data_IF_415311837590
#
_entry.id   IF_415311837590
#
_cell.length_a   1.000
_cell.length_b   1.000
_cell.length_c   1.000
_cell.angle_alpha   90.00
_cell.angle_beta   90.00
_cell.angle_gamma   90.00
#
_symmetry.space_group_name_H-M   'P 1'
#
loop_
_entity.id
_entity.type
_entity.pdbx_description
1 polymer ?
#
# COMPACT_ATOMS: atom_id res chain seq x y z
N UNK A 1 -5.40 31.59 -17.66
CA UNK A 1 -5.06 30.15 -16.63
C UNK A 1 -5.45 29.26 -17.86
N UNK A 2 -4.86 28.36 -18.18
CA UNK A 2 -5.33 27.35 -18.81
C UNK A 2 -6.05 26.10 -18.17
N UNK A 3 -7.34 26.42 -19.02
CA UNK A 3 -8.46 25.34 -18.30
C UNK A 3 -8.09 23.90 -18.36
N UNK A 4 -8.48 23.15 -17.11
CA UNK A 4 -8.65 21.15 -17.17
C UNK A 4 -8.79 20.70 -18.32
N UNK A 5 -8.38 19.32 -18.53
CA UNK A 5 -8.36 18.93 -19.37
C UNK A 5 -9.66 17.85 -19.24
N UNK A 6 -10.24 17.68 -18.13
CA UNK A 6 -11.03 16.47 -17.73
C UNK A 6 -12.15 18.15 -16.63
N UNK A 7 -13.55 17.92 -16.44
CA UNK A 7 -14.73 18.26 -16.22
C UNK A 7 -15.65 16.81 -15.91
N UNK A 8 -15.43 16.67 -14.40
CA UNK A 8 -16.31 15.86 -13.55
C UNK A 8 -17.79 16.08 -13.47
N UNK A 9 -18.48 14.63 -12.96
CA UNK A 9 -20.03 14.99 -13.11
C UNK A 9 -20.64 16.09 -12.09
N UNK A 10 -19.94 16.84 -11.25
CA UNK A 10 -20.32 17.49 -10.56
C UNK A 10 -20.64 18.64 -11.33
N UNK A 11 -21.66 19.30 -10.60
CA UNK A 11 -22.31 20.39 -11.57
C UNK A 11 -21.10 21.68 -10.82
N UNK A 12 -20.46 22.32 -11.89
CA UNK A 12 -19.75 23.41 -11.28
C UNK A 12 -20.44 24.23 -10.51
N UNK A 13 -19.81 25.34 -9.54
CA UNK A 13 -20.22 26.58 -9.14
C UNK A 13 -21.82 26.14 -8.79
N UNK A 14 -21.93 25.53 -8.23
CA UNK A 14 -23.76 24.48 -7.76
C UNK A 14 -23.85 25.03 -6.40
N UNK A 15 -22.73 25.00 -5.60
CA UNK A 15 -23.10 24.83 -4.29
C UNK A 15 -22.36 26.59 -3.54
N UNK A 16 -21.06 27.01 -4.42
CA UNK A 16 -20.74 28.32 -4.06
C UNK A 16 -20.18 28.86 -5.48
N UNK A 17 -20.08 30.17 -5.63
CA UNK A 17 -19.34 30.91 -6.92
C UNK A 17 -18.13 30.78 -7.20
N UNK A 18 -17.30 30.63 -6.17
CA UNK A 18 -16.22 30.33 -5.59
C UNK A 18 -15.30 29.14 -5.69
N UNK A 19 -16.14 27.88 -6.17
CA UNK A 19 -15.77 26.86 -5.83
C UNK A 19 -16.19 25.76 -6.86
N UNK A 20 -15.63 25.42 -7.90
CA UNK A 20 -15.91 25.26 -9.27
C UNK A 20 -16.85 23.27 -8.73
N UNK A 21 -15.77 22.75 -8.36
CA UNK A 21 -16.32 21.31 -7.67
C UNK A 21 -16.55 21.15 -6.22
N UNK A 22 -17.68 21.65 -5.76
CA UNK A 22 -17.50 21.81 -4.06
C UNK A 22 -16.85 20.36 -3.67
N UNK A 23 -17.59 19.40 -3.74
CA UNK A 23 -17.42 18.18 -3.19
C UNK A 23 -16.22 17.26 -3.36
N UNK A 24 -16.12 17.48 -4.35
CA UNK A 24 -14.82 16.85 -4.90
C UNK A 24 -13.58 17.81 -4.61
N UNK A 25 -13.89 18.72 -4.10
CA UNK A 25 -12.85 19.36 -3.89
C UNK A 25 -12.46 19.21 -2.32
N UNK A 26 -13.98 19.38 -1.38
CA UNK A 26 -14.16 18.99 0.18
C UNK A 26 -13.45 17.31 0.48
N UNK A 27 -13.49 16.53 -0.75
CA UNK A 27 -13.15 15.47 -0.25
C UNK A 27 -11.46 15.01 -0.43
N UNK A 28 -10.61 16.05 -0.93
CA UNK A 28 -9.74 16.18 -1.22
C UNK A 28 -8.92 16.24 0.25
N UNK A 29 -9.57 16.66 1.21
CA UNK A 29 -9.23 16.71 3.29
C UNK A 29 -9.19 15.26 3.12
N UNK A 30 -9.80 13.92 2.73
CA UNK A 30 -9.80 13.05 3.26
C UNK A 30 -8.39 12.85 3.23
N UNK A 31 -7.46 12.44 1.95
CA UNK A 31 -6.53 12.38 1.74
C UNK A 31 -5.33 12.77 2.51
N UNK A 32 -5.51 14.22 2.59
CA UNK A 32 -4.64 14.84 3.72
C UNK A 32 -4.87 14.39 5.14
N UNK A 33 -6.17 14.04 5.76
CA UNK A 33 -6.34 13.48 7.01
C UNK A 33 -5.25 12.13 6.89
N UNK A 34 -5.73 11.29 5.99
CA UNK A 34 -5.18 9.89 5.72
C UNK A 34 -3.85 10.51 6.05
N UNK A 35 -2.97 11.36 5.22
CA UNK A 35 -1.66 11.42 5.47
C UNK A 35 -0.88 11.74 6.81
N UNK A 36 -1.73 12.67 7.59
CA UNK A 36 -1.49 12.84 8.58
C UNK A 36 -1.83 11.61 9.44
N UNK A 37 -3.01 10.87 9.51
CA UNK A 37 -3.08 10.14 10.20
C UNK A 37 -1.90 8.58 10.17
N UNK A 38 -1.96 8.76 8.56
CA UNK A 38 -0.78 7.53 8.65
C UNK A 38 0.74 7.98 9.27
N UNK A 39 1.42 9.41 9.22
CA UNK A 39 2.69 9.88 9.49
C UNK A 39 2.52 9.63 11.07
N UNK A 40 1.57 9.84 11.99
CA UNK A 40 1.65 10.51 13.33
C UNK A 40 1.59 8.39 13.51
N UNK A 41 1.10 7.86 13.12
CA UNK A 41 0.59 6.72 13.66
C UNK A 41 2.17 5.77 13.44
N UNK A 42 2.84 5.66 12.05
CA UNK A 42 4.00 5.19 11.90
C UNK A 42 5.17 5.90 12.18
N UNK A 43 5.74 7.03 12.90
CA UNK A 43 6.27 8.14 13.09
C UNK A 43 7.99 7.30 13.72
N UNK A 44 7.81 5.72 14.28
CA UNK A 44 8.80 5.56 14.30
C UNK A 44 9.85 4.59 13.49
N UNK A 45 9.11 4.81 12.31
CA UNK A 45 9.54 4.03 10.88
C UNK A 45 9.45 5.78 9.15
N UNK A 46 9.68 6.83 10.16
CA UNK A 46 9.38 7.94 9.40
C UNK A 46 10.46 7.49 8.54
N UNK A 47 11.48 7.25 8.07
CA UNK A 47 12.37 7.17 6.64
C UNK A 47 11.56 6.28 6.15
N UNK A 48 10.85 5.28 6.10
CA UNK A 48 10.10 4.36 4.89
C UNK A 48 8.97 5.42 4.14
N UNK A 49 8.60 6.02 4.92
CA UNK A 49 7.04 6.45 4.43
C UNK A 49 7.06 8.06 4.00
N UNK A 50 8.45 8.99 4.32
CA UNK A 50 8.05 10.40 4.02
C UNK A 50 7.79 10.24 2.84
N UNK A 51 8.04 9.57 1.81
CA UNK A 51 7.74 9.74 0.32
C UNK A 51 6.68 9.69 0.18
N UNK A 52 5.61 8.42 0.41
CA UNK A 52 4.55 8.37 0.54
C UNK A 52 3.58 9.24 1.39
N UNK A 53 4.20 9.83 2.30
CA UNK A 53 3.22 10.70 3.51
C UNK A 53 3.40 12.02 2.70
N UNK A 54 4.44 12.82 1.79
CA UNK A 54 4.50 13.98 0.99
C UNK A 54 3.90 13.75 -0.18
N UNK A 55 4.00 12.29 -0.91
CA UNK A 55 2.90 12.07 -2.36
C UNK A 55 1.67 12.28 -2.04
N UNK A 56 1.32 11.72 -1.06
CA UNK A 56 -0.18 11.74 -0.52
C UNK A 56 -0.90 13.30 -0.39
N UNK A 57 0.28 13.99 0.95
CA UNK A 57 -0.39 15.36 0.82
C UNK A 57 -0.43 16.21 -0.43
N UNK A 58 0.66 15.60 -1.08
CA UNK A 58 0.80 16.78 -2.39
C UNK A 58 -0.56 16.76 -2.91
N UNK A 59 -1.31 15.16 -3.57
CA UNK A 59 -2.62 14.60 -4.16
C UNK A 59 -3.50 15.42 -3.57
N UNK A 60 -3.63 15.80 -2.45
CA UNK A 60 -4.94 15.40 -1.63
C UNK A 60 -4.94 17.33 -1.90
N UNK A 61 -3.59 17.86 -1.69
CA UNK A 61 -3.72 19.78 -1.70
C UNK A 61 -3.62 19.94 -2.95
N UNK A 62 -3.69 18.94 -4.31
CA UNK A 62 -3.92 18.90 -5.43
C UNK A 62 -4.99 19.11 -5.94
N UNK A 63 -6.08 17.84 -5.29
CA UNK A 63 -7.56 17.55 -5.58
C UNK A 63 -7.66 18.86 -5.24
N UNK A 64 -7.59 19.34 -3.90
CA UNK A 64 -8.57 20.41 -3.45
C UNK A 64 -8.53 21.50 -4.40
N UNK A 65 -7.33 21.91 -4.81
CA UNK A 65 -6.61 23.21 -6.05
C UNK A 65 -7.05 22.89 -6.82
N UNK A 66 -6.77 21.69 -7.57
CA UNK A 66 -8.13 21.39 -9.41
C UNK A 66 -9.58 21.16 -8.73
N UNK A 67 -10.08 20.70 -8.56
CA UNK A 67 -11.41 21.11 -8.29
C UNK A 67 -12.20 22.09 -7.93
N UNK A 68 -11.08 22.76 -7.25
CA UNK A 68 -11.81 24.68 -6.47
C UNK A 68 -11.41 25.30 -8.58
N UNK A 69 -10.55 24.94 -8.90
CA UNK A 69 -10.26 25.77 -10.09
C UNK A 69 -10.57 25.77 -10.91
N UNK A 70 -10.61 24.13 -11.62
CA UNK A 70 -10.45 23.61 -12.75
C UNK A 70 -9.31 24.17 -13.58
N UNK A 71 -7.86 24.39 -13.09
CA UNK A 71 -6.85 24.59 -13.70
C UNK A 71 -5.99 23.91 -13.88
N UNK A 72 -5.48 23.67 -15.47
CA UNK A 72 -4.86 22.44 -16.10
C UNK A 72 -3.31 22.31 -15.09
N UNK A 73 -2.81 23.47 -13.99
CA UNK A 73 -1.90 23.43 -13.62
C UNK A 73 -1.84 22.59 -12.22
N UNK A 74 -3.32 22.83 -11.43
CA UNK A 74 -3.61 22.24 -10.13
C UNK A 74 -4.11 20.44 -10.94
N UNK A 75 -4.68 20.05 -11.95
CA UNK A 75 -4.72 18.82 -12.45
C UNK A 75 -3.76 18.09 -12.48
N UNK A 76 -2.17 18.94 -13.15
CA UNK A 76 -1.31 17.90 -13.04
C UNK A 76 -0.40 18.10 -11.56
N UNK A 77 -1.14 18.62 -10.47
CA UNK A 77 -0.71 19.00 -9.19
C UNK A 77 -1.26 17.43 -8.29
N UNK A 78 -2.53 17.24 -8.66
CA UNK A 78 -3.56 16.32 -8.51
C UNK A 78 -2.80 14.90 -8.76
N UNK A 79 -2.75 14.73 -10.41
CA UNK A 79 -2.65 13.33 -10.96
C UNK A 79 -0.91 12.65 -10.89
N UNK A 80 -0.36 13.36 -10.96
CA UNK A 80 1.12 12.97 -11.22
C UNK A 80 1.52 12.91 -9.83
N UNK A 81 1.44 12.94 -8.75
CA UNK A 81 1.56 12.25 -7.11
C UNK A 81 0.83 11.05 -7.47
N UNK A 82 -0.78 10.79 -7.80
CA UNK A 82 -1.07 9.35 -7.86
C UNK A 82 -0.55 8.59 -8.34
N UNK A 83 0.06 8.89 -9.79
CA UNK A 83 0.80 8.04 -10.80
C UNK A 83 1.42 7.66 -10.07
N UNK A 84 2.89 8.74 -9.34
CA UNK A 84 3.88 8.27 -8.44
C UNK A 84 3.71 7.18 -7.44
N UNK A 85 2.58 7.64 -6.32
CA UNK A 85 2.01 7.07 -5.11
C UNK A 85 1.67 5.34 -5.79
N UNK A 86 0.53 5.01 -6.50
CA UNK A 86 0.13 3.99 -7.07
C UNK A 86 1.45 2.97 -7.51
N UNK A 87 2.65 3.54 -8.62
CA UNK A 87 3.77 3.00 -8.88
C UNK A 87 4.57 2.10 -7.22
N UNK A 88 4.77 4.09 -6.55
CA UNK A 88 5.43 3.19 -5.30
C UNK A 88 4.46 2.13 -4.46
N UNK A 89 3.34 2.63 -4.71
CA UNK A 89 2.41 0.67 -3.67
C UNK A 89 2.75 -0.52 -4.19
N UNK A 90 2.42 -0.28 -5.76
CA UNK A 90 3.04 -1.62 -6.49
C UNK A 90 4.11 -2.38 -6.42
N UNK A 91 5.30 -1.48 -6.23
CA UNK A 91 6.63 -2.18 -5.98
C UNK A 91 6.51 -2.28 -4.77
N UNK A 92 6.30 -2.00 -3.57
CA UNK A 92 6.61 -2.11 -2.33
C UNK A 92 6.08 -3.54 -2.54
N UNK A 93 4.66 -3.94 -2.74
CA UNK A 93 4.14 -5.07 -2.51
C UNK A 93 4.38 -6.13 -3.36
N UNK A 94 4.95 -6.14 -4.80
CA UNK A 94 5.63 -7.24 -5.20
C UNK A 94 7.05 -7.20 -4.68
N UNK A 95 7.73 -6.41 -3.49
CA UNK A 95 8.96 -6.54 -3.03
C UNK A 95 8.39 -7.46 -1.51
N UNK A 96 7.53 -7.27 -1.36
CA UNK A 96 6.96 -8.17 0.03
C UNK A 96 6.56 -9.85 -0.39
N UNK A 97 6.20 -10.06 -2.08
CA UNK A 97 5.80 -11.41 -2.26
C UNK A 97 7.12 -11.56 -3.26
N UNK A 98 7.98 -10.94 -3.78
CA UNK A 98 9.27 -11.85 -3.73
C UNK A 98 10.23 -12.14 -2.21
N UNK A 99 10.28 -11.17 -1.92
CA UNK A 99 10.96 -11.54 -0.21
C UNK A 99 10.61 -12.99 0.17
N UNK A 100 9.70 -13.37 -0.16
CA UNK A 100 9.07 -14.43 0.10
C UNK A 100 9.53 -15.79 -0.76
N UNK A 101 9.54 -15.64 -1.98
CA UNK A 101 10.30 -16.40 -3.27
C UNK A 101 11.87 -16.39 -2.61
N UNK A 102 12.31 -15.81 -2.33
CA UNK A 102 13.89 -15.33 -2.54
C UNK A 102 14.12 -15.70 -0.85
N UNK A 103 14.26 -17.17 -0.61
CA UNK A 103 14.38 -17.53 0.85
C UNK A 103 15.88 -17.88 0.74
N UNK A 104 17.02 -17.29 0.35
CA UNK A 104 18.30 -17.14 -0.33
C UNK A 104 18.89 -16.16 -0.37
N UNK A 105 18.21 -14.58 -0.32
CA UNK A 105 18.85 -13.27 -0.19
C UNK A 105 18.08 -12.38 1.01
N UNK A 106 19.04 -11.96 1.56
CA UNK A 106 18.76 -11.00 2.76
C UNK A 106 18.35 -9.68 2.47
N UNK A 107 17.39 -9.91 1.33
CA UNK A 107 17.28 -8.55 0.57
C UNK A 107 16.61 -7.30 1.48
N UNK A 108 15.99 -7.45 2.75
CA UNK A 108 15.42 -6.41 3.54
C UNK A 108 16.35 -6.11 5.40
N UNK A 109 17.73 -6.55 4.88
CA UNK A 109 18.33 -5.50 5.79
C UNK A 109 18.83 -4.09 4.30
N UNK A 110 17.17 -3.81 4.06
CA UNK A 110 17.53 -2.63 3.19
C UNK A 110 17.57 -1.79 3.79
N UNK A 111 19.34 -1.12 4.39
CA UNK A 111 19.38 -0.27 4.94
C UNK A 111 18.52 1.27 4.05
N UNK A 112 18.42 2.25 5.08
CA UNK A 112 17.04 3.75 4.28
C UNK A 112 17.59 4.00 2.97
N UNK A 113 19.09 4.08 3.07
CA UNK A 113 19.79 4.17 1.57
C UNK A 113 19.35 3.18 0.72
N UNK A 114 19.58 2.24 1.09
CA UNK A 114 18.88 1.10 -0.75
C UNK A 114 17.58 1.56 -1.02
N UNK A 115 16.75 1.55 0.09
CA UNK A 115 15.29 1.90 -0.59
C UNK A 115 15.34 3.16 -1.19
N UNK A 116 15.66 4.29 -0.64
CA UNK A 116 15.76 5.59 -1.40
C UNK A 116 16.54 5.20 -2.57
N UNK A 117 17.62 4.67 -2.73
CA UNK A 117 18.02 4.00 -4.17
C UNK A 117 17.78 3.50 -4.82
N UNK A 118 16.65 2.35 -4.27
CA UNK A 118 15.12 1.52 -5.18
C UNK A 118 14.59 2.44 -5.32
N UNK A 119 13.79 3.81 -4.58
CA UNK A 119 12.81 4.41 -5.40
C UNK A 119 13.44 5.77 -6.33
N UNK A 120 14.12 5.89 -6.04
CA UNK A 120 14.94 7.01 -7.11
C UNK A 120 15.09 5.93 -8.43
N UNK A 121 15.80 5.42 -8.54
CA UNK A 121 15.73 4.49 -9.51
C UNK A 121 14.52 4.00 -10.44
N UNK A 122 13.26 3.43 -9.36
CA UNK A 122 12.11 3.25 -10.38
C UNK A 122 11.61 4.81 -10.56
N UNK A 123 11.62 5.91 -9.45
CA UNK A 123 11.11 7.08 -10.20
C UNK A 123 11.87 7.60 -11.62
N UNK A 124 13.15 7.47 -11.70
CA UNK A 124 14.04 7.89 -12.53
C UNK A 124 13.44 7.07 -13.74
N UNK A 125 12.72 5.82 -14.11
CA UNK A 125 12.40 5.24 -15.08
C UNK A 125 10.80 5.66 -15.41
N UNK A 126 10.20 6.24 -14.39
CA UNK A 126 8.91 6.83 -14.81
C UNK A 126 8.28 8.00 -15.58
N UNK A 127 9.71 8.77 -15.11
CA UNK A 127 10.29 10.12 -15.07
C UNK A 127 9.94 10.50 -16.48
N UNK A 128 10.51 9.60 -17.31
CA UNK A 128 10.41 9.68 -18.97
C UNK A 128 9.17 9.35 -19.56
N UNK A 129 8.44 8.92 -18.96
CA UNK A 129 6.91 8.18 -19.47
C UNK A 129 5.81 9.28 -18.64
N UNK A 130 6.05 10.33 -17.54
CA UNK A 130 5.88 11.41 -17.39
C UNK A 130 5.60 13.01 -17.93
N UNK A 131 7.22 12.75 -18.55
CA UNK A 131 7.48 14.27 -18.93
C UNK A 131 7.00 13.78 -20.41
N UNK A 132 7.27 12.83 -21.53
CA UNK A 132 6.61 12.44 -22.25
C UNK A 132 5.13 12.61 -22.87
N UNK A 133 3.95 12.37 -21.55
CA UNK A 133 2.74 13.15 -21.39
C UNK A 133 2.64 14.52 -21.53
N UNK A 134 3.44 15.31 -21.26
CA UNK A 134 3.60 16.83 -21.48
C UNK A 134 3.68 17.19 -22.76
N UNK A 135 4.26 16.35 -23.61
CA UNK A 135 4.40 16.76 -24.93
C UNK A 135 3.04 16.19 -25.72
N UNK A 136 2.44 15.32 -25.48
CA UNK A 136 1.46 14.67 -26.13
C UNK A 136 -0.16 15.64 -25.96
N UNK A 137 -0.89 15.41 -27.25
CA UNK A 137 -1.58 16.28 -27.14
C UNK A 137 -3.01 16.45 -25.83
N UNK A 138 -3.73 17.42 -25.33
CA UNK A 138 -4.23 17.17 -23.83
C UNK A 138 -5.14 16.19 -23.99
N UNK A 139 -5.52 15.61 -25.21
CA UNK A 139 -7.10 14.81 -25.08
C UNK A 139 -6.13 13.23 -24.96
N UNK A 140 -5.18 12.94 -25.50
CA UNK A 140 -4.28 11.95 -25.39
C UNK A 140 -3.67 11.74 -24.08
N UNK A 141 -3.37 12.66 -23.19
CA UNK A 141 -2.91 12.58 -21.72
C UNK A 141 -3.67 11.73 -20.79
N UNK A 142 -5.10 12.70 -21.08
CA UNK A 142 -5.84 11.96 -20.21
C UNK A 142 -6.58 10.65 -20.42
N UNK A 143 -6.64 9.67 -21.40
CA UNK A 143 -6.56 8.76 -21.97
C UNK A 143 -5.61 7.59 -21.28
N UNK A 144 -4.14 8.34 -21.60
CA UNK A 144 -2.64 7.54 -21.01
C UNK A 144 -2.95 7.40 -19.05
N UNK A 145 -3.15 9.08 -18.74
CA UNK A 145 -3.39 8.74 -17.43
C UNK A 145 -4.40 7.80 -17.00
N UNK A 146 -5.72 7.81 -17.07
CA UNK A 146 -6.49 6.85 -16.96
C UNK A 146 -6.21 5.44 -17.41
N UNK A 147 -5.74 5.23 -18.37
CA UNK A 147 -5.05 3.83 -18.29
C UNK A 147 -4.34 3.44 -17.22
N UNK A 148 -3.25 4.18 -17.61
CA UNK A 148 -2.03 3.65 -16.47
C UNK A 148 -2.52 3.84 -14.86
N UNK A 149 -3.52 4.77 -14.21
CA UNK A 149 -3.87 4.76 -13.48
C UNK A 149 -4.76 3.19 -12.93
N UNK A 150 -5.36 2.80 -13.65
CA UNK A 150 -6.37 1.73 -13.88
C UNK A 150 -5.77 0.40 -13.60
N UNK A 151 -4.35 0.47 -14.78
CA UNK A 151 -3.49 -0.95 -14.69
C UNK A 151 -2.46 -1.06 -12.93
N UNK A 152 -2.83 -0.10 -12.96
CA UNK A 152 -2.01 0.10 -11.39
C UNK A 152 -2.83 -0.20 -10.24
N UNK A 153 -3.74 -0.18 -10.33
CA UNK A 153 -5.03 0.21 -9.19
C UNK A 153 -5.16 -1.53 -9.54
N UNK A 154 -5.27 -1.93 -10.63
CA UNK A 154 -5.93 -3.54 -10.75
C UNK A 154 -4.36 -4.90 -10.37
N UNK A 155 -3.46 -4.22 -10.64
CA UNK A 155 -2.36 -4.77 -10.20
C UNK A 155 -1.93 -4.78 -8.77
N UNK A 156 -2.41 -3.44 -8.35
CA UNK A 156 -2.26 -3.14 -6.55
C UNK A 156 -3.70 -4.65 -5.96
N UNK A 157 -4.47 -4.38 -6.53
CA UNK A 157 -5.59 -5.77 -5.83
C UNK A 157 -5.52 -7.03 -6.26
N UNK A 158 -4.61 -7.34 -7.12
CA UNK A 158 -4.47 -8.62 -7.65
C UNK A 158 -2.96 -9.46 -6.77
N UNK A 159 -2.20 -7.95 -6.84
CA UNK A 159 -0.92 -8.23 -5.60
C UNK A 159 -1.27 -8.55 -4.23
N UNK A 160 -2.67 -8.12 -3.68
CA UNK A 160 -2.68 -8.03 -2.43
C UNK A 160 -3.77 -9.58 -2.49
N UNK A 161 -4.64 -9.72 -2.99
CA UNK A 161 -5.04 -10.86 -3.08
C UNK A 161 -4.25 -11.93 -3.18
N UNK A 162 -3.34 -12.16 -3.74
CA UNK A 162 -2.11 -13.19 -3.83
C UNK A 162 -1.32 -13.03 -2.51
N UNK A 163 -1.00 -11.77 -2.15
CA UNK A 163 -0.20 -11.62 -0.65
C UNK A 163 -1.48 -12.18 0.05
N UNK A 164 -2.32 -12.21 0.39
CA UNK A 164 -3.72 -12.72 1.56
C UNK A 164 -3.30 -14.32 1.49
N UNK A 165 -3.53 -14.95 0.24
CA UNK A 165 -3.28 -16.46 -0.28
C UNK A 165 -1.92 -17.31 0.20
N UNK A 166 -1.15 -16.20 0.74
CA UNK A 166 0.75 -16.73 1.28
C UNK A 166 0.81 -16.09 2.19
N UNK A 167 0.07 -15.35 2.89
CA UNK A 167 0.33 -14.66 4.46
C UNK A 167 0.97 -15.50 5.30
N UNK A 168 0.11 -16.20 5.56
CA UNK A 168 0.64 -17.45 6.84
C UNK A 168 2.03 -17.82 6.55
N UNK A 169 2.14 -18.59 4.93
CA UNK A 169 3.70 -19.00 4.57
C UNK A 169 4.57 -18.15 5.12
N UNK A 170 4.49 -16.69 4.84
CA UNK A 170 5.02 -15.47 5.04
C UNK A 170 5.56 -15.81 6.37
N UNK A 171 4.40 -15.07 7.38
CA UNK A 171 4.82 -15.01 8.76
C UNK A 171 5.46 -16.48 9.41
N UNK A 172 5.13 -17.67 8.92
CA UNK A 172 5.24 -18.90 9.62
C UNK A 172 6.71 -19.35 9.39
N UNK A 173 7.77 -18.93 7.87
CA UNK A 173 8.93 -19.13 7.48
C UNK A 173 9.46 -17.85 8.12
N UNK A 174 9.33 -16.80 8.60
CA UNK A 174 10.14 -15.80 8.73
C UNK A 174 10.41 -15.98 10.61
N UNK A 175 9.14 -16.72 11.68
CA UNK A 175 9.18 -17.73 12.97
C UNK A 175 10.01 -18.47 12.34
N UNK A 176 10.27 -19.26 11.35
CA UNK A 176 10.70 -20.69 11.58
C UNK A 176 12.84 -19.90 11.13
N UNK A 177 12.93 -19.13 10.34
CA UNK A 177 14.45 -18.35 9.83
C UNK A 177 14.71 -18.38 11.85
N UNK A 178 14.05 -17.42 12.52
CA UNK A 178 14.37 -17.10 13.76
C UNK A 178 15.13 -18.17 14.32
N UNK A 179 14.39 -19.22 14.33
CA UNK A 179 14.92 -20.30 15.27
C UNK A 179 15.41 -21.61 14.64
N UNK A 180 16.11 -21.45 13.95
CA UNK A 180 16.77 -21.99 12.72
C UNK A 180 16.55 -22.98 12.08
N UNK A 181 14.92 -23.51 12.43
CA UNK A 181 14.02 -24.54 11.36
C UNK A 181 13.54 -24.40 10.42
N UNK A 182 14.69 -23.82 9.38
CA UNK A 182 14.48 -23.39 7.72
C UNK A 182 13.92 -24.99 7.21
N UNK A 183 14.64 -25.88 7.62
CA UNK A 183 14.06 -27.65 6.79
C UNK A 183 12.46 -27.84 6.94
N UNK A 184 11.93 -27.20 7.75
CA UNK A 184 10.27 -27.37 8.09
C UNK A 184 9.73 -26.20 7.30
N UNK A 185 10.36 -25.18 6.58
CA UNK A 185 9.25 -24.35 5.91
C UNK A 185 9.23 -24.47 4.26
N UNK A 186 10.03 -25.17 4.30
CA UNK A 186 9.81 -25.96 3.04
C UNK A 186 8.93 -26.69 2.58
N UNK A 187 8.69 -27.53 3.49
CA UNK A 187 7.38 -28.14 3.26
C UNK A 187 6.07 -28.44 4.10
N UNK A 188 5.78 -26.60 4.16
CA UNK A 188 4.61 -26.37 4.33
C UNK A 188 3.58 -26.77 2.89
N UNK A 189 3.28 -27.71 2.93
CA UNK A 189 1.93 -28.05 1.95
C UNK A 189 0.89 -27.71 3.17
N UNK A 190 -0.05 -26.81 2.59
CA UNK A 190 -1.64 -26.46 3.50
C UNK A 190 -1.83 -27.57 4.41
N UNK A 191 -2.81 -27.31 5.20
CA UNK A 191 -3.65 -27.37 5.90
C UNK A 191 -3.71 -28.60 7.77
N UNK A 192 -2.61 -29.06 8.08
CA UNK A 192 -2.70 -30.11 8.89
C UNK A 192 -1.52 -29.72 10.11
N UNK A 193 -0.60 -28.33 9.76
CA UNK A 193 0.64 -28.09 10.91
C UNK A 193 0.07 -26.95 11.94
N UNK A 194 -1.13 -26.14 11.53
CA UNK A 194 -1.85 -25.34 12.70
C UNK A 194 -1.74 -26.33 14.12
N UNK A 195 -2.04 -27.33 14.04
CA UNK A 195 -2.56 -28.85 15.17
C UNK A 195 -1.58 -29.57 15.86
N UNK A 196 -0.51 -29.45 14.60
CA UNK A 196 0.89 -30.54 15.11
C UNK A 196 1.43 -29.91 15.71
N UNK A 197 2.03 -27.76 15.60
CA UNK A 197 2.75 -27.50 16.52
C UNK A 197 2.84 -27.20 17.45
N UNK A 198 1.47 -27.64 18.06
CA UNK A 198 1.06 -26.96 19.56
C UNK A 198 2.05 -28.48 20.44
N UNK A 199 1.84 -29.73 19.32
CA UNK A 199 2.38 -31.04 20.45
C UNK A 199 3.90 -31.96 19.79
N UNK A 200 4.26 -31.32 18.88
CA UNK A 200 5.42 -32.32 18.26
C UNK A 200 6.64 -31.83 17.85
N UNK A 201 6.88 -30.37 18.59
CA UNK A 201 8.55 -30.08 18.31
C UNK A 201 9.26 -29.72 19.39
N UNK A 202 9.80 -31.48 20.24
CA UNK A 202 10.45 -31.44 21.17
C UNK A 202 11.32 -32.61 20.79
N UNK A 203 12.19 -32.25 19.99
CA UNK A 203 12.97 -32.86 19.69
C UNK A 203 14.45 -32.71 20.93
N UNK A 204 14.70 -33.80 21.91
CA UNK A 204 14.77 -33.94 22.95
C UNK A 204 16.41 -33.62 22.96
N UNK A 205 17.36 -32.75 22.24
CA UNK A 205 18.49 -32.46 22.60
C UNK A 205 18.85 -30.77 22.20
N UNK A 206 17.68 -30.40 22.47
CA UNK A 206 17.35 -28.57 23.09
C UNK A 206 17.59 -28.53 24.15
N UNK A 207 18.18 -27.59 24.37
CA UNK A 207 18.12 -26.92 26.02
C UNK A 207 16.58 -26.21 26.28
N UNK A 208 15.79 -27.01 26.63
CA UNK A 208 14.33 -26.14 26.07
C UNK A 208 13.43 -25.51 27.19
N UNK A 209 14.13 -25.51 28.24
CA UNK A 209 13.23 -24.70 28.95
C UNK A 209 13.30 -23.18 28.97
N UNK A 210 14.21 -22.63 28.63
CA UNK A 210 14.45 -20.83 29.10
C UNK A 210 13.86 -20.53 27.52
N UNK A 211 14.16 -21.42 26.35
CA UNK A 211 13.58 -21.08 25.14
C UNK A 211 12.49 -21.48 24.91
N UNK A 212 11.60 -22.08 25.28
CA UNK A 212 10.20 -22.45 25.13
C UNK A 212 9.19 -21.19 25.41
N UNK A 213 9.36 -20.10 26.63
CA UNK A 213 8.82 -19.53 26.72
C UNK A 213 8.87 -18.14 25.78
N UNK A 214 9.96 -17.92 25.31
CA UNK A 214 10.52 -17.27 24.29
C UNK A 214 9.78 -17.81 23.18
N UNK A 215 9.67 -18.94 22.76
CA UNK A 215 9.15 -18.87 21.51
C UNK A 215 7.55 -19.08 21.16
N UNK A 216 6.98 -19.72 22.55
CA UNK A 216 5.66 -19.10 22.99
C UNK A 216 5.43 -17.38 22.75
N UNK A 217 6.37 -16.48 23.17
CA UNK A 217 5.81 -15.29 23.05
C UNK A 217 5.46 -14.46 21.41
N UNK A 218 6.82 -15.34 21.22
CA UNK A 218 7.19 -15.00 19.52
C UNK A 218 5.96 -15.60 18.50
N UNK A 219 5.44 -16.61 18.88
CA UNK A 219 4.52 -17.03 18.67
C UNK A 219 2.73 -16.43 18.50
N UNK A 220 2.86 -15.99 19.91
CA UNK A 220 1.71 -14.90 20.03
C UNK A 220 2.10 -13.62 19.42
N UNK A 221 2.70 -12.96 19.50
CA UNK A 221 3.27 -11.76 18.76
C UNK A 221 3.73 -11.86 17.05
N UNK A 222 3.62 -13.20 16.34
CA UNK A 222 3.81 -13.13 15.11
C UNK A 222 2.22 -13.52 14.73
N UNK A 223 1.48 -14.05 15.83
CA UNK A 223 0.04 -14.37 15.08
C UNK A 223 -0.68 -13.20 15.51
N UNK A 224 -0.83 -12.13 16.33
CA UNK A 224 -1.07 -10.99 16.45
C UNK A 224 -1.24 -10.54 15.34
N UNK A 225 0.00 -10.15 14.79
CA UNK A 225 0.73 -9.15 13.48
C UNK A 225 -0.13 -9.60 12.29
N UNK A 226 -0.35 -11.32 12.04
CA UNK A 226 -0.66 -12.03 11.03
C UNK A 226 -2.29 -11.61 11.06
N UNK A 227 -2.58 -11.69 12.27
CA UNK A 227 -4.13 -11.30 12.13
C UNK A 227 -4.46 -9.57 11.91
N UNK A 228 -3.95 -8.61 12.26
CA UNK A 228 -3.82 -7.46 11.94
C UNK A 228 -3.66 -7.00 10.32
N UNK A 229 -2.28 -8.02 9.63
CA UNK A 229 -2.14 -7.72 8.58
C UNK A 229 -3.34 -8.20 7.60
N UNK A 230 -3.88 -9.39 7.73
CA UNK A 230 -5.14 -10.28 7.14
C UNK A 230 -5.81 -9.27 7.01
N UNK A 231 -6.39 -8.84 8.25
CA UNK A 231 -8.24 -7.51 8.28
C UNK A 231 -7.24 -6.44 7.20
N UNK A 232 -5.69 -5.79 7.22
CA UNK A 232 -6.17 -4.52 6.26
C UNK A 232 -5.43 -4.90 4.66
N UNK A 233 -5.29 -6.51 5.05
CA UNK A 233 -5.34 -6.77 3.17
C UNK A 233 -7.25 -6.84 2.75
N UNK A 234 -7.19 -7.41 3.58
CA UNK A 234 -8.87 -7.66 3.27
C UNK A 234 -10.00 -5.88 2.96
N UNK A 235 -9.48 -5.28 4.13
CA UNK A 235 -9.90 -4.19 3.54
C UNK A 235 -9.64 -3.05 2.81
N UNK A 236 -8.64 -3.37 2.18
CA UNK A 236 -7.45 -2.92 1.43
C UNK A 236 -7.94 -3.46 0.15
N UNK A 237 -8.22 -4.39 -0.02
CA UNK A 237 -9.06 -4.93 -1.68
C UNK A 237 -10.24 -4.50 -1.68
N UNK A 238 -11.30 -4.35 -0.48
CA UNK A 238 -12.87 -4.06 -0.17
C UNK A 238 -12.74 -2.64 -0.65
N UNK A 239 -11.94 -1.93 -0.11
CA UNK A 239 -11.77 -0.16 -0.39
C UNK A 239 -11.40 0.17 -1.76
N UNK A 240 -10.30 -0.41 -2.06
CA UNK A 240 -10.37 -0.57 -3.37
C UNK A 240 -10.65 -0.67 -4.69
N UNK A 241 -11.31 -1.97 -4.87
CA UNK A 241 -12.21 -2.33 -5.43
C UNK A 241 -13.82 -1.52 -4.96
N UNK A 242 -14.18 -1.04 -4.25
CA UNK A 242 -15.87 -0.14 -4.23
C UNK A 242 -14.81 1.14 -5.27
N UNK A 243 -13.84 1.54 -4.16
CA UNK A 243 -13.62 3.03 -5.71
C UNK A 243 -13.45 2.81 -6.79
N UNK A 244 -12.59 1.47 -7.41
CA UNK A 244 -12.58 1.07 -8.76
C UNK A 244 -14.59 1.30 -9.20
N UNK A 245 -15.12 0.63 -8.68
CA UNK A 245 -16.42 0.41 -9.32
C UNK A 245 -16.93 2.05 -9.62
N UNK A 246 -16.87 2.43 -8.26
CA UNK A 246 -17.62 3.74 -8.04
C UNK A 246 -17.33 4.58 -9.27
N UNK A 247 -16.27 4.73 -9.39
CA UNK A 247 -15.14 5.54 -10.64
C UNK A 247 -15.88 5.01 -12.11
N UNK A 248 -15.86 4.24 -11.98
CA UNK A 248 -16.42 3.34 -13.39
C UNK A 248 -17.68 3.74 -13.41
N UNK A 249 -18.45 3.63 -12.69
CA UNK A 249 -20.09 4.17 -12.80
C UNK A 249 -20.08 5.55 -13.04
N UNK A 250 -19.48 6.53 -12.38
CA UNK A 250 -19.29 8.24 -12.85
C UNK A 250 -19.40 7.82 -14.28
N UNK A 251 -18.27 7.31 -14.81
CA UNK A 251 -17.71 7.43 -15.74
C UNK A 251 -18.89 7.54 -17.00
N UNK A 252 -19.57 6.20 -16.68
CA UNK A 252 -20.35 5.77 -17.40
C UNK A 252 -21.70 6.36 -17.96
N UNK A 253 -22.29 7.00 -16.52
CA UNK A 253 -23.68 6.96 -16.25
C UNK A 253 -24.05 8.47 -15.22
N UNK A 254 -22.71 9.34 -16.11
CA UNK A 254 -22.69 10.54 -15.18
C UNK A 254 -23.80 11.15 -15.56
N UNK A 255 -24.89 11.67 -15.76
CA UNK A 255 -26.57 12.18 -16.45
C UNK A 255 -27.06 11.52 -15.01
N UNK A 256 -26.97 10.70 -14.78
CA UNK A 256 -27.85 9.75 -13.96
C UNK A 256 -27.06 9.37 -12.18
N UNK A 257 -26.09 9.99 -12.54
CA UNK A 257 -25.50 9.75 -10.83
C UNK A 257 -24.53 11.38 -10.69
N UNK A 258 -25.24 12.20 -11.28
CA UNK A 258 -24.90 12.92 -10.72
C UNK A 258 -24.63 14.12 -8.99
N UNK A 259 -26.18 13.47 -8.81
CA UNK A 259 -26.30 14.00 -7.28
C UNK A 259 -25.58 13.14 -6.56
N UNK A 260 -25.57 12.33 -6.63
CA UNK A 260 -24.58 11.25 -5.48
C UNK A 260 -23.36 11.78 -5.37
N UNK A 261 -22.97 12.64 -6.22
CA UNK A 261 -21.07 13.20 -5.91
C UNK A 261 -20.32 11.96 -5.73
N UNK A 262 -20.19 11.19 -7.02
CA UNK A 262 -19.40 9.71 -6.86
C UNK A 262 -18.08 9.60 -6.71
N UNK A 263 -17.48 10.98 -7.81
CA UNK A 263 -16.03 11.35 -7.45
C UNK A 263 -15.35 11.75 -6.25
N UNK A 264 -16.45 12.14 -5.76
CA UNK A 264 -16.07 12.53 -4.19
C UNK A 264 -15.88 11.48 -3.49
N UNK A 265 -16.58 10.67 -3.06
CA UNK A 265 -17.15 9.17 -2.44
C UNK A 265 -15.93 8.47 -3.01
N UNK A 266 -15.39 8.33 -4.19
CA UNK A 266 -14.28 7.74 -4.70
C UNK A 266 -12.58 8.11 -4.32
N UNK A 267 -12.60 9.71 -4.06
CA UNK A 267 -11.34 9.88 -3.04
C UNK A 267 -11.72 9.56 -1.73
N UNK A 268 -12.65 9.46 -0.96
CA UNK A 268 -12.87 9.21 0.27
C UNK A 268 -12.12 7.18 0.83
N UNK A 269 -13.20 6.88 -0.38
CA UNK A 269 -12.41 5.29 -0.38
C UNK A 269 -11.66 4.79 -0.88
N UNK A 270 -10.78 5.58 -1.85
CA UNK A 270 -9.63 5.70 -2.21
C UNK A 270 -8.63 5.91 -0.69
N UNK A 271 -8.66 6.85 0.02
CA UNK A 271 -7.59 7.27 1.12
C UNK A 271 -7.74 6.34 2.30
N UNK A 272 -9.43 5.85 2.14
CA UNK A 272 -9.03 4.42 3.45
C UNK A 272 -8.32 3.40 2.36
N UNK A 273 -8.50 2.97 1.72
CA UNK A 273 -8.08 2.01 0.73
C UNK A 273 -6.08 2.33 1.16
N UNK A 274 -5.53 3.06 0.88
CA UNK A 274 -4.37 3.96 0.82
C UNK A 274 -3.99 3.67 2.54
N UNK A 275 -4.73 4.34 2.99
CA UNK A 275 -4.47 3.68 4.60
C UNK A 275 -4.09 2.32 5.28
N UNK A 276 -5.29 1.57 4.35
CA UNK A 276 -5.17 -0.18 4.73
C UNK A 276 -3.63 -0.82 4.48
N UNK A 277 -2.95 -0.09 3.09
CA UNK A 277 -1.68 -0.51 2.12
C UNK A 277 -0.91 0.04 3.50
N UNK A 278 -0.53 1.01 3.94
CA UNK A 278 0.47 1.86 4.74
C UNK A 278 0.12 0.83 5.91
N UNK A 279 -0.53 0.25 6.86
CA UNK A 279 -0.73 -0.92 7.51
C UNK A 279 -0.15 -2.24 7.05
N UNK A 280 -0.51 -2.35 6.15
CA UNK A 280 0.13 -3.70 5.33
C UNK A 280 1.99 -3.43 5.38
N UNK A 281 2.34 -2.85 5.02
CA UNK A 281 3.69 -2.47 4.58
C UNK A 281 4.41 -2.25 6.43
N UNK A 282 3.86 -1.30 7.57
CA UNK A 282 4.00 -1.46 8.66
C UNK A 282 4.13 -2.70 9.59
N UNK A 283 3.43 -3.86 8.89
CA UNK A 283 3.71 -4.85 9.96
C UNK A 283 4.06 -5.80 9.23
N UNK A 284 4.32 -5.72 8.04
CA UNK A 284 5.85 -6.54 7.16
C UNK A 284 7.19 -5.69 7.62
N UNK A 285 7.15 -4.77 7.81
CA UNK A 285 8.82 -3.96 8.81
C UNK A 285 8.53 -4.24 9.87
N UNK A 286 7.51 -4.48 10.89
CA UNK A 286 7.34 -5.23 12.11
C UNK A 286 7.73 -6.52 12.24
N UNK A 287 7.34 -7.41 10.99
CA UNK A 287 7.79 -8.76 11.34
C UNK A 287 8.83 -9.56 10.85
N UNK A 288 9.65 -8.59 10.51
CA UNK A 288 11.54 -8.45 10.09
C UNK A 288 12.03 -7.92 11.08
N UNK A 289 11.37 -6.69 12.05
CA UNK A 289 12.48 -6.66 13.23
C UNK A 289 11.94 -7.46 14.51
N UNK A 290 10.72 -8.13 14.58
CA UNK A 290 10.81 -8.87 15.15
C UNK A 290 11.61 -10.05 15.05
N UNK A 291 12.50 -10.15 13.76
CA UNK A 291 12.56 -11.16 13.15
C UNK A 291 14.00 -11.15 13.49
N UNK A 292 14.67 -9.99 13.61
CA UNK A 292 16.20 -9.06 14.05
C UNK A 292 16.55 -9.69 15.51
N UNK A 293 15.38 -8.82 15.88
CA UNK A 293 15.64 -8.59 17.57
C UNK A 293 15.72 -10.02 18.48
N UNK A 294 16.69 -10.18 18.96
CA UNK A 294 17.16 -11.14 19.89
C UNK A 294 17.22 -12.72 18.98
N UNK A 295 18.04 -12.43 18.22
CA UNK A 295 18.11 -14.12 17.68
C UNK A 295 19.12 -14.57 19.16
N UNK A 296 18.60 -15.86 19.25
CA UNK A 296 19.39 -15.96 20.55
C UNK A 296 20.63 -16.45 20.19
N UNK A 297 22.04 -16.18 20.54
CA UNK A 297 23.09 -16.83 20.70
C UNK A 297 23.31 -18.09 20.60
N UNK A 298 23.08 -18.93 19.95
CA UNK A 298 23.44 -20.26 19.71
C UNK A 298 25.33 -20.24 20.21
N UNK A 299 25.26 -21.00 21.01
CA UNK A 299 26.69 -21.28 21.40
C UNK A 299 26.52 -22.57 21.01
N UNK A 300 27.32 -22.69 19.74
CA UNK A 300 27.70 -24.41 19.73
C UNK A 300 28.98 -24.41 20.21
N UNK A 301 28.75 -25.23 21.28
CA UNK A 301 29.68 -25.93 22.25
C UNK A 301 30.27 -27.27 21.24
#
# INVERSE_FOLDING_TARGET
>A
MFKSTVDWCEKNYAVTPLIAEFWNSLSGVALIISSIMFYKINYKYKEYFNSITLLLTCTGIGTIMFHSTLSYHFQLLDELPMLILSNEYLILLLSLQTSILSLQTSILSINSHDYLNFICNNLLKTIPIIVSSYFIKKSFQIILFHTALKIFEVSIVYTLYKLSKRLDKIVYCKLYEKYNMYNKCNNFNNDKIYNNIKYKTIDSNFNIYSNFHLLQTDIKNYNGIRKKMSSSINFGIFFYTCSMLIWCVENLFCDIVQPFQLHALWHILSSIGIFHLNNIIKYHIKINNLHYSNKPTIYIS
#
